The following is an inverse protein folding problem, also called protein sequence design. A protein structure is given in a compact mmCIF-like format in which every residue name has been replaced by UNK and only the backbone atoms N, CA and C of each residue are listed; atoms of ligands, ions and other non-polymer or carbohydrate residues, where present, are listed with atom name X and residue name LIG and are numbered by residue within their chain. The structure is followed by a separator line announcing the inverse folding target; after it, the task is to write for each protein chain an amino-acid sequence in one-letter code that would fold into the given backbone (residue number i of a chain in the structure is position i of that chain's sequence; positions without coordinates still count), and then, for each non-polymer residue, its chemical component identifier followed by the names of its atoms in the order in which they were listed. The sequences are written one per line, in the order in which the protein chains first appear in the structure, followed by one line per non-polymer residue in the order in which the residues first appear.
data_IF_859314497698
#
_entry.id   IF_859314497698
#
_cell.length_a   1.000
_cell.length_b   1.000
_cell.length_c   1.000
_cell.angle_alpha   90.00
_cell.angle_beta   90.00
_cell.angle_gamma   90.00
#
_symmetry.space_group_name_H-M   'P 1'
#
loop_
_entity.id
_entity.type
_entity.pdbx_description
1 polymer ?
#
# COMPACT_ATOMS: atom_id res chain seq x y z
N UNK A 1 -73.82 34.72 43.86
CA UNK A 1 -72.58 34.52 43.53
C UNK A 1 -72.00 33.78 45.00
N UNK A 2 -71.35 32.62 45.32
CA UNK A 2 -70.53 31.98 46.24
C UNK A 2 -69.07 32.70 46.45
N UNK A 3 -68.78 33.31 47.43
CA UNK A 3 -67.77 33.72 47.47
C UNK A 3 -66.51 32.82 48.38
N UNK A 4 -65.45 32.66 47.79
CA UNK A 4 -65.03 31.34 48.39
C UNK A 4 -63.18 32.16 49.30
N UNK A 5 -63.44 32.06 50.63
CA UNK A 5 -63.07 32.66 51.27
C UNK A 5 -61.42 31.81 51.37
N UNK A 6 -60.05 32.49 51.34
CA UNK A 6 -58.97 31.68 51.64
C UNK A 6 -58.18 32.42 52.61
N UNK A 7 -58.13 31.24 53.60
CA UNK A 7 -57.32 31.46 54.98
C UNK A 7 -56.01 31.46 55.10
N UNK A 8 -55.04 32.34 55.20
CA UNK A 8 -53.58 32.58 55.25
C UNK A 8 -53.37 31.49 56.43
N UNK A 9 -52.18 30.64 55.97
CA UNK A 9 -51.35 29.84 57.07
C UNK A 9 -49.92 31.15 57.50
N UNK A 10 -50.21 31.42 58.48
CA UNK A 10 -48.66 31.85 59.56
C UNK A 10 -47.90 31.19 60.04
N UNK A 11 -46.24 31.44 60.01
CA UNK A 11 -45.55 30.31 60.10
C UNK A 11 -44.84 29.71 61.38
N UNK A 12 -45.94 29.99 62.72
CA UNK A 12 -45.56 29.76 63.59
C UNK A 12 -46.45 28.75 64.53
N UNK A 13 -46.05 27.48 64.06
CA UNK A 13 -46.86 25.97 64.70
C UNK A 13 -47.10 25.09 63.50
N UNK A 14 -47.72 24.09 63.29
CA UNK A 14 -47.42 22.47 62.77
C UNK A 14 -48.92 23.15 61.96
N UNK A 15 -49.49 23.69 61.90
CA UNK A 15 -51.03 24.09 61.09
C UNK A 15 -51.57 25.60 61.42
N UNK A 16 -52.38 25.83 60.42
CA UNK A 16 -52.78 27.45 60.04
C UNK A 16 -53.13 28.06 61.34
N UNK A 17 -52.18 29.00 61.71
CA UNK A 17 -53.13 30.06 62.68
C UNK A 17 -53.92 31.30 61.64
N UNK A 18 -55.03 31.00 62.15
CA UNK A 18 -55.65 31.71 61.73
C UNK A 18 -55.57 33.11 62.87
N UNK A 19 -55.12 34.61 62.58
CA UNK A 19 -55.16 35.26 63.79
C UNK A 19 -55.94 35.04 65.02
N UNK A 20 -55.35 35.94 66.07
CA UNK A 20 -56.87 36.03 67.44
C UNK A 20 -57.89 34.65 66.63
N UNK A 21 -57.72 33.31 67.24
CA UNK A 21 -59.13 32.31 67.31
C UNK A 21 -59.91 32.77 66.46
N UNK A 22 -59.73 31.80 65.18
CA UNK A 22 -60.41 31.78 64.21
C UNK A 22 -61.28 30.35 64.04
N UNK A 23 -62.60 30.08 63.93
CA UNK A 23 -63.54 28.75 63.54
C UNK A 23 -62.51 28.50 62.04
N UNK A 24 -61.97 27.29 61.86
CA UNK A 24 -61.92 26.92 60.25
C UNK A 24 -63.33 25.84 60.32
N UNK A 25 -63.72 25.59 58.98
CA UNK A 25 -64.91 24.71 58.80
C UNK A 25 -64.12 23.72 58.13
N UNK A 26 -65.03 22.58 58.04
CA UNK A 26 -64.85 21.30 57.05
C UNK A 26 -65.14 22.28 55.63
N UNK A 27 -63.65 21.53 54.78
CA UNK A 27 -63.78 21.74 53.51
C UNK A 27 -63.09 23.19 53.48
N UNK A 28 -62.30 23.98 54.23
CA UNK A 28 -62.54 25.40 53.59
C UNK A 28 -60.80 25.31 53.37
N UNK A 29 -60.63 26.31 52.33
CA UNK A 29 -59.01 26.58 51.44
C UNK A 29 -58.46 26.94 52.83
N UNK A 30 -56.76 26.65 52.80
CA UNK A 30 -56.26 27.36 53.42
C UNK A 30 -54.76 27.39 52.71
N UNK A 31 -53.88 28.78 52.10
CA UNK A 31 -53.21 28.75 51.58
C UNK A 31 -51.85 29.27 52.70
N UNK A 32 -50.39 28.39 52.44
CA UNK A 32 -49.32 29.02 52.93
C UNK A 32 -48.39 29.58 51.66
N UNK A 33 -48.43 31.08 51.96
CA UNK A 33 -47.88 32.13 50.82
C UNK A 33 -46.98 31.81 50.39
N UNK A 34 -45.79 30.96 51.49
CA UNK A 34 -44.39 30.85 51.51
C UNK A 34 -44.60 29.47 51.61
N UNK A 35 -45.09 28.48 51.36
CA UNK A 35 -44.93 27.24 51.77
C UNK A 35 -45.68 26.12 50.54
N UNK A 36 -45.40 25.05 50.82
CA UNK A 36 -45.23 24.16 49.88
C UNK A 36 -46.63 23.51 49.18
N UNK A 37 -47.83 23.86 49.88
CA UNK A 37 -48.49 22.86 49.80
C UNK A 37 -50.23 23.87 49.92
N UNK A 38 -51.09 23.46 49.37
CA UNK A 38 -52.46 23.60 49.68
C UNK A 38 -53.32 22.71 50.87
N UNK A 39 -53.54 23.26 51.80
CA UNK A 39 -54.48 22.65 53.06
C UNK A 39 -56.00 22.97 52.73
N UNK A 40 -56.66 21.48 52.83
CA UNK A 40 -58.01 21.74 53.22
C UNK A 40 -58.73 21.26 54.84
N UNK A 41 -59.21 22.11 55.25
CA UNK A 41 -59.77 21.60 56.67
C UNK A 41 -60.16 19.94 56.41
N UNK A 42 -60.35 19.24 57.50
CA UNK A 42 -60.67 17.65 57.54
C UNK A 42 -62.53 17.91 58.22
N UNK A 43 -62.48 19.21 59.17
CA UNK A 43 -63.33 19.25 60.21
C UNK A 43 -63.83 20.52 60.62
N UNK A 44 -64.72 20.73 61.29
CA UNK A 44 -64.87 22.15 61.78
C UNK A 44 -64.10 22.03 63.36
N UNK A 45 -63.24 23.34 63.10
CA UNK A 45 -62.33 23.33 64.90
C UNK A 45 -61.64 24.69 64.81
N UNK A 46 -61.66 24.62 66.06
CA UNK A 46 -61.58 25.90 66.38
C UNK A 46 -60.12 26.32 66.81
N UNK A 47 -59.27 26.65 65.81
CA UNK A 47 -57.64 27.34 65.82
C UNK A 47 -57.51 28.45 66.32
N UNK A 48 -56.40 28.31 67.19
CA UNK A 48 -55.41 29.04 67.91
C UNK A 48 -53.95 29.29 68.15
N UNK A 49 -53.28 30.25 68.59
CA UNK A 49 -52.30 30.27 69.16
C UNK A 49 -51.96 28.99 69.93
N UNK A 50 -52.45 28.40 71.27
CA UNK A 50 -52.59 27.72 71.99
C UNK A 50 -53.34 26.27 71.63
N UNK A 51 -53.89 26.40 70.28
CA UNK A 51 -54.67 25.28 69.98
C UNK A 51 -54.07 25.06 68.70
N UNK A 52 -53.28 25.04 68.02
CA UNK A 52 -52.58 25.02 66.64
C UNK A 52 -53.28 23.85 65.91
N UNK A 53 -53.92 23.61 64.53
CA UNK A 53 -54.31 22.59 63.92
C UNK A 53 -53.16 22.05 63.60
N UNK A 54 -53.14 20.08 63.95
CA UNK A 54 -52.24 19.18 63.47
C UNK A 54 -52.41 19.00 61.98
N UNK A 55 -51.29 18.23 62.02
CA UNK A 55 -51.08 17.61 60.18
C UNK A 55 -52.52 16.97 59.98
N UNK A 56 -52.94 16.27 60.94
CA UNK A 56 -53.87 15.42 60.50
C UNK A 56 -55.17 15.77 60.44
N UNK A 57 -55.67 17.15 60.87
CA UNK A 57 -56.25 17.64 60.71
C UNK A 57 -56.76 18.28 58.79
N UNK A 58 -55.55 18.22 58.47
CA UNK A 58 -55.86 18.71 56.95
C UNK A 58 -55.57 17.57 55.65
N UNK A 59 -56.41 18.07 54.49
CA UNK A 59 -55.67 17.15 53.40
C UNK A 59 -55.00 17.90 53.11
N UNK A 60 -53.70 17.49 52.38
CA UNK A 60 -52.40 18.37 51.88
C UNK A 60 -52.38 18.34 50.64
N UNK A 61 -52.20 19.30 49.50
CA UNK A 61 -52.37 19.15 48.25
C UNK A 61 -50.96 19.81 47.58
N UNK A 62 -49.54 19.14 47.44
CA UNK A 62 -48.52 19.76 47.09
C UNK A 62 -48.66 20.21 45.78
N UNK A 63 -47.80 21.64 46.23
CA UNK A 63 -47.76 22.04 45.00
C UNK A 63 -46.80 21.43 43.98
N UNK A 64 -46.38 22.52 42.84
CA UNK A 64 -45.19 21.42 41.48
C UNK A 64 -43.78 21.54 42.37
N UNK A 65 -43.62 22.14 42.98
CA UNK A 65 -42.32 22.70 43.54
C UNK A 65 -41.91 21.87 44.15
N UNK A 66 -42.99 21.45 44.78
CA UNK A 66 -42.68 20.06 46.33
C UNK A 66 -42.65 18.54 45.53
N UNK A 67 -43.49 18.27 44.59
CA UNK A 67 -43.81 17.43 43.96
C UNK A 67 -42.12 17.07 42.87
N UNK A 68 -41.65 18.12 42.53
CA UNK A 68 -40.46 18.15 41.78
C UNK A 68 -39.25 17.55 42.75
N UNK A 69 -38.88 18.10 43.96
CA UNK A 69 -38.33 18.18 44.48
C UNK A 69 -38.83 16.85 45.40
N UNK A 70 -39.49 16.61 45.41
CA UNK A 70 -39.84 15.19 46.04
C UNK A 70 -39.29 14.31 44.98
N UNK A 71 -39.87 14.47 43.93
CA UNK A 71 -39.36 13.54 42.75
C UNK A 71 -37.59 13.32 42.87
N UNK A 72 -37.09 14.69 42.43
CA UNK A 72 -35.59 14.67 42.59
C UNK A 72 -34.51 14.23 44.11
N UNK A 73 -34.92 13.74 45.45
CA UNK A 73 -35.12 13.44 46.14
C UNK A 73 -35.16 11.88 45.88
N UNK A 74 -36.32 11.87 45.59
CA UNK A 74 -35.81 9.89 45.69
C UNK A 74 -35.43 9.70 44.33
N UNK A 75 -34.93 10.51 43.66
CA UNK A 75 -33.77 10.16 42.35
C UNK A 75 -32.48 9.64 42.95
N UNK A 76 -32.09 10.77 43.92
CA UNK A 76 -30.72 10.85 44.84
C UNK A 76 -31.01 9.81 45.43
N UNK A 77 -31.63 9.79 46.64
CA UNK A 77 -31.52 8.80 47.74
C UNK A 77 -31.38 6.79 46.98
N UNK A 78 -32.39 6.93 46.06
CA UNK A 78 -32.54 5.34 45.33
C UNK A 78 -31.34 5.78 44.26
N UNK A 79 -30.28 6.35 44.37
CA UNK A 79 -29.01 6.47 43.40
C UNK A 79 -29.57 5.80 41.51
N UNK A 80 -30.06 6.59 41.44
CA UNK A 80 -31.10 6.43 39.47
C UNK A 80 -30.10 7.00 39.10
N UNK A 81 -29.48 7.53 38.65
CA UNK A 81 -28.60 8.75 38.31
C UNK A 81 -29.45 9.69 37.01
N UNK A 82 -28.97 10.22 36.72
CA UNK A 82 -29.29 11.40 35.43
C UNK A 82 -30.46 10.98 34.65
N UNK A 83 -30.19 9.57 34.17
CA UNK A 83 -31.06 9.05 32.64
C UNK A 83 -31.99 8.99 33.44
N UNK A 84 -32.66 8.64 34.55
CA UNK A 84 -34.25 8.51 35.37
C UNK A 84 -35.12 9.64 34.63
N UNK A 85 -34.57 10.78 34.29
CA UNK A 85 -35.32 11.71 33.82
C UNK A 85 -35.87 11.95 32.35
N UNK A 86 -35.26 10.45 31.54
CA UNK A 86 -35.12 10.75 30.40
C UNK A 86 -36.03 9.50 29.85
N UNK A 87 -37.25 9.36 28.86
CA UNK A 87 -37.71 8.96 28.25
C UNK A 87 -36.75 7.15 27.80
N UNK A 88 -37.50 6.18 27.49
CA UNK A 88 -36.67 5.15 27.12
C UNK A 88 -37.21 4.80 25.61
N UNK A 89 -36.44 3.96 24.78
CA UNK A 89 -37.00 3.85 23.50
C UNK A 89 -35.90 4.36 22.21
N UNK A 90 -36.11 4.08 21.16
CA UNK A 90 -35.01 4.65 20.01
C UNK A 90 -35.52 5.55 19.43
N UNK A 91 -36.49 6.64 19.60
CA UNK A 91 -36.88 7.94 19.51
C UNK A 91 -35.74 8.93 19.93
N UNK A 92 -35.07 9.89 18.72
CA UNK A 92 -34.94 11.29 19.23
C UNK A 92 -34.53 11.55 20.65
N UNK A 93 -33.63 11.52 21.49
CA UNK A 93 -33.52 12.01 22.53
C UNK A 93 -33.18 10.96 23.84
N UNK A 94 -33.98 10.12 23.29
CA UNK A 94 -34.51 8.49 24.55
C UNK A 94 -33.37 7.70 24.42
N UNK A 95 -32.85 7.41 26.21
CA UNK A 95 -31.97 6.35 25.88
C UNK A 95 -32.68 4.47 25.99
N UNK A 96 -31.59 4.23 24.62
CA UNK A 96 -32.00 3.27 24.76
C UNK A 96 -31.87 1.55 25.14
N UNK A 97 -32.83 0.94 25.61
CA UNK A 97 -32.98 -0.48 26.19
C UNK A 97 -31.89 -1.28 25.67
N UNK A 98 -31.57 -1.91 26.10
CA UNK A 98 -30.51 -2.89 25.63
C UNK A 98 -31.56 -4.52 24.85
N UNK A 99 -30.64 -5.44 24.56
CA UNK A 99 -31.53 -6.68 24.21
C UNK A 99 -31.33 -7.51 25.05
N UNK A 100 -32.13 -9.14 25.14
CA UNK A 100 -32.15 -9.96 25.99
C UNK A 100 -30.47 -10.69 26.04
N UNK A 101 -29.19 -9.72 25.06
CA UNK A 101 -27.98 -10.17 25.31
C UNK A 101 -27.02 -9.45 26.12
N UNK A 102 -27.71 -7.84 26.54
CA UNK A 102 -27.21 -6.64 26.73
C UNK A 102 -26.71 -5.59 26.30
N UNK A 103 -27.14 -6.22 24.67
CA UNK A 103 -26.26 -5.18 23.75
C UNK A 103 -27.55 -4.20 23.11
N UNK A 104 -27.02 -3.06 22.57
CA UNK A 104 -28.04 -2.25 21.63
C UNK A 104 -28.43 -3.10 20.47
N UNK A 105 -29.79 -2.85 20.00
CA UNK A 105 -30.35 -3.28 19.31
C UNK A 105 -29.63 -2.82 17.34
N UNK A 106 -29.37 -3.55 16.60
CA UNK A 106 -28.75 -3.20 15.43
C UNK A 106 -29.77 -2.17 14.59
N UNK A 107 -31.29 -1.88 15.55
CA UNK A 107 -31.92 -1.01 14.54
C UNK A 107 -31.62 0.76 15.48
N UNK A 108 -30.77 0.34 16.43
CA UNK A 108 -30.46 1.51 17.20
C UNK A 108 -28.81 2.25 17.29
N UNK A 109 -27.92 1.09 16.71
CA UNK A 109 -26.60 0.94 16.19
C UNK A 109 -26.10 0.12 14.81
N UNK A 110 -26.11 0.92 13.63
CA UNK A 110 -26.07 0.07 12.65
C UNK A 110 -24.85 -1.42 12.96
N UNK A 111 -24.62 -2.33 12.51
CA UNK A 111 -23.44 -2.97 12.86
C UNK A 111 -22.31 -2.40 11.88
N UNK A 112 -21.62 -2.27 13.17
CA UNK A 112 -20.12 -1.96 12.50
C UNK A 112 -19.85 -3.00 12.38
N UNK A 113 -19.97 -3.40 10.65
CA UNK A 113 -18.83 -4.89 10.47
C UNK A 113 -17.24 -4.58 11.41
N UNK A 114 -17.23 -5.28 12.31
CA UNK A 114 -15.60 -5.47 12.84
C UNK A 114 -15.46 -6.74 11.69
N UNK A 115 -14.61 -6.50 10.90
CA UNK A 115 -14.35 -7.06 9.34
C UNK A 115 -13.02 -7.97 10.01
N UNK A 116 -13.54 -9.25 10.32
CA UNK A 116 -12.78 -10.89 10.58
C UNK A 116 -12.02 -11.29 8.85
N UNK A 117 -11.25 -11.75 9.28
CA UNK A 117 -10.51 -12.72 7.70
C UNK A 117 -10.93 -14.01 8.33
N UNK A 118 -11.57 -15.19 7.47
CA UNK A 118 -10.97 -16.46 7.50
C UNK A 118 -10.60 -16.88 6.26
N UNK A 119 -9.52 -17.77 6.39
CA UNK A 119 -8.81 -18.68 5.73
C UNK A 119 -9.61 -19.80 5.19
N UNK A 120 -9.81 -19.85 3.97
CA UNK A 120 -10.83 -21.00 4.18
C UNK A 120 -10.66 -21.97 2.59
N UNK A 121 -10.28 -23.44 2.73
CA UNK A 121 -9.54 -23.93 1.59
C UNK A 121 -10.93 -24.19 0.43
N UNK A 122 -11.95 -23.60 0.78
CA UNK A 122 -12.83 -24.41 -0.77
C UNK A 122 -13.95 -23.11 -0.22
N UNK A 123 -14.87 -23.33 -1.43
CA UNK A 123 -16.30 -22.26 -1.48
C UNK A 123 -17.03 -22.95 -0.46
N UNK A 124 -16.87 -24.67 -0.39
CA UNK A 124 -17.96 -25.11 0.76
C UNK A 124 -17.49 -24.79 2.21
N UNK A 125 -16.61 -24.71 2.11
CA UNK A 125 -15.81 -24.04 3.57
C UNK A 125 -16.15 -22.99 4.21
N UNK A 126 -16.34 -21.71 3.14
CA UNK A 126 -16.93 -20.55 3.18
C UNK A 126 -18.11 -20.33 3.63
N UNK A 127 -18.96 -20.99 2.67
CA UNK A 127 -20.22 -21.02 2.88
C UNK A 127 -20.59 -22.03 4.06
N UNK A 128 -19.80 -22.75 4.88
CA UNK A 128 -20.10 -23.59 6.05
C UNK A 128 -19.48 -23.07 7.52
N UNK A 129 -19.00 -21.65 6.92
CA UNK A 129 -18.34 -20.67 7.91
C UNK A 129 -19.23 -20.87 9.31
N UNK A 130 -19.21 -20.27 10.79
CA UNK A 130 -20.44 -20.70 12.04
C UNK A 130 -20.55 -19.45 12.53
N UNK A 131 -19.60 -18.19 12.57
CA UNK A 131 -19.67 -16.99 12.86
C UNK A 131 -19.69 -15.62 12.19
N UNK A 132 -19.38 -15.80 10.55
CA UNK A 132 -19.43 -14.45 9.56
C UNK A 132 -20.34 -13.97 9.93
N UNK A 133 -20.09 -12.44 9.88
CA UNK A 133 -21.08 -11.67 9.84
C UNK A 133 -20.49 -10.63 8.81
N UNK A 134 -21.55 -9.72 8.10
CA UNK A 134 -21.52 -8.73 6.64
C UNK A 134 -20.31 -7.84 7.44
N UNK A 135 -19.69 -7.96 6.04
CA UNK A 135 -18.17 -6.96 6.06
C UNK A 135 -17.14 -7.97 6.54
N UNK A 136 -17.51 -9.55 6.78
CA UNK A 136 -16.45 -10.08 7.23
C UNK A 136 -15.76 -10.92 5.90
N UNK A 137 -14.23 -11.32 5.58
CA UNK A 137 -13.69 -11.50 4.30
C UNK A 137 -13.31 -13.29 4.79
N UNK A 138 -13.51 -13.95 3.27
CA UNK A 138 -12.93 -15.09 3.13
C UNK A 138 -12.02 -14.94 2.12
N UNK A 139 -11.05 -15.43 2.72
CA UNK A 139 -9.66 -15.71 1.96
C UNK A 139 -9.98 -17.28 1.20
N UNK A 140 -9.55 -17.61 -0.04
CA UNK A 140 -9.97 -18.64 -0.42
C UNK A 140 -8.89 -19.26 -1.09
N UNK A 141 -8.08 -20.24 -0.28
CA UNK A 141 -7.08 -20.39 -1.07
C UNK A 141 -6.54 -21.40 -2.51
N UNK A 142 -8.02 -21.86 -2.45
CA UNK A 142 -8.43 -22.75 -3.79
C UNK A 142 -8.58 -21.89 -5.25
N UNK A 143 -8.56 -20.54 -5.20
CA UNK A 143 -8.54 -19.83 -6.50
C UNK A 143 -8.12 -18.58 -5.99
N UNK A 144 -7.10 -18.48 -4.90
CA UNK A 144 -6.15 -17.36 -4.33
C UNK A 144 -7.09 -15.84 -4.44
N UNK A 145 -7.94 -15.83 -4.33
CA UNK A 145 -9.19 -14.65 -3.91
C UNK A 145 -9.49 -14.44 -2.66
N UNK A 146 -10.19 -13.05 -2.66
CA UNK A 146 -10.51 -12.81 -1.46
C UNK A 146 -12.29 -12.72 -1.62
N UNK A 147 -13.09 -12.79 -0.88
CA UNK A 147 -14.49 -12.47 -1.21
C UNK A 147 -14.88 -11.71 0.29
N UNK A 148 -15.95 -10.54 0.24
CA UNK A 148 -16.28 -9.91 1.24
C UNK A 148 -18.01 -10.07 1.46
N UNK A 149 -18.56 -10.40 2.67
CA UNK A 149 -20.29 -11.03 2.87
C UNK A 149 -21.19 -9.85 2.73
N UNK A 150 -21.51 -9.01 1.83
CA UNK A 150 -21.81 -8.70 1.67
C UNK A 150 -23.39 -8.11 2.26
N UNK A 151 -23.91 -9.63 2.85
CA UNK A 151 -25.31 -9.59 3.14
C UNK A 151 -24.96 -10.95 3.94
N UNK A 152 -26.69 -11.05 5.23
CA UNK A 152 -26.96 -12.45 5.53
C UNK A 152 -27.80 -13.01 4.96
N UNK A 153 -27.76 -14.58 4.81
CA UNK A 153 -26.61 -15.52 5.30
C UNK A 153 -25.84 -15.74 4.89
N UNK A 154 -24.25 -16.10 5.83
CA UNK A 154 -23.17 -16.41 4.93
C UNK A 154 -22.79 -17.88 4.25
N UNK A 155 -24.32 -18.46 4.30
CA UNK A 155 -24.59 -19.98 3.72
C UNK A 155 -25.12 -19.68 2.13
N UNK A 156 -25.26 -18.58 1.84
CA UNK A 156 -25.74 -17.90 0.19
C UNK A 156 -24.51 -17.36 -0.40
N UNK A 157 -24.17 -17.94 -1.18
CA UNK A 157 -22.76 -17.90 -2.22
C UNK A 157 -23.16 -16.57 -3.09
N UNK A 158 -23.99 -15.97 -3.59
CA UNK A 158 -24.47 -14.86 -3.91
C UNK A 158 -24.26 -13.37 -2.46
N UNK A 159 -24.40 -13.37 -1.82
CA UNK A 159 -24.20 -12.78 -0.65
C UNK A 159 -22.62 -12.39 -0.71
N UNK A 160 -22.05 -13.31 -0.81
CA UNK A 160 -20.00 -12.76 -1.31
C UNK A 160 -19.81 -12.24 -2.00
N UNK A 161 -18.86 -11.00 -2.31
CA UNK A 161 -18.61 -10.00 -3.30
C UNK A 161 -17.13 -10.57 -3.31
N UNK A 162 -16.61 -10.81 -4.81
CA UNK A 162 -15.24 -11.04 -4.83
C UNK A 162 -14.49 -9.26 -5.00
N UNK A 163 -14.17 -9.37 -3.97
CA UNK A 163 -12.64 -8.09 -3.67
C UNK A 163 -11.80 -8.07 -5.10
N UNK A 164 -12.13 -7.45 -5.93
CA UNK A 164 -11.00 -6.79 -7.31
C UNK A 164 -9.66 -6.85 -6.79
N UNK A 165 -8.65 -7.68 -7.08
CA UNK A 165 -7.24 -6.90 -7.14
C UNK A 165 -6.70 -6.46 -8.30
N UNK A 166 -6.28 -5.34 -7.84
CA UNK A 166 -5.33 -4.67 -9.47
C UNK A 166 -5.41 -5.63 -10.34
N UNK A 167 -5.54 -5.31 -11.84
CA UNK A 167 -4.92 -5.71 -12.75
C UNK A 167 -3.62 -5.88 -12.81
N UNK A 168 -2.57 -6.64 -12.62
CA UNK A 168 -1.27 -6.80 -12.43
C UNK A 168 -1.21 -6.55 -14.14
N UNK A 169 0.06 -5.27 -14.54
CA UNK A 169 0.15 -5.01 -15.36
C UNK A 169 0.82 -6.16 -16.64
N UNK A 170 1.47 -7.21 -15.85
CA UNK A 170 2.17 -8.13 -16.31
C UNK A 170 1.95 -9.41 -16.22
N UNK A 171 0.67 -10.07 -17.06
CA UNK A 171 -0.04 -11.73 -16.59
C UNK A 171 1.11 -12.97 -16.87
N UNK A 172 2.43 -12.42 -18.21
CA UNK A 172 3.22 -13.24 -18.15
C UNK A 172 4.19 -12.86 -18.92
N UNK A 173 5.27 -13.53 -18.88
CA UNK A 173 6.31 -12.84 -19.49
C UNK A 173 7.00 -14.16 -20.42
N UNK A 174 6.78 -14.17 -21.50
CA UNK A 174 6.97 -15.07 -22.92
C UNK A 174 6.01 -16.74 -22.41
N UNK A 175 5.09 -16.04 -22.06
CA UNK A 175 3.93 -17.38 -21.61
C UNK A 175 4.31 -17.99 -20.59
N UNK A 176 5.27 -17.23 -19.54
CA UNK A 176 5.06 -18.41 -18.56
C UNK A 176 4.40 -17.40 -17.09
N UNK A 177 4.39 -17.85 -16.11
CA UNK A 177 3.37 -17.10 -15.00
C UNK A 177 3.76 -17.68 -13.67
N UNK A 178 3.93 -16.88 -12.94
CA UNK A 178 4.29 -17.10 -11.61
C UNK A 178 5.37 -16.89 -11.07
N UNK A 179 6.31 -17.61 -10.48
CA UNK A 179 8.03 -17.38 -9.75
C UNK A 179 8.86 -17.34 -11.45
N UNK A 180 9.11 -16.72 -12.32
CA UNK A 180 9.75 -16.74 -14.14
C UNK A 180 11.36 -16.77 -13.53
N UNK A 181 11.49 -17.60 -13.74
CA UNK A 181 13.13 -17.67 -13.76
C UNK A 181 13.63 -17.57 -14.93
N UNK A 182 14.30 -16.43 -15.88
CA UNK A 182 14.04 -16.50 -17.40
C UNK A 182 16.27 -16.97 -17.59
N UNK A 183 15.58 -18.07 -18.40
CA UNK A 183 16.80 -18.76 -19.22
C UNK A 183 17.01 -18.19 -20.36
N UNK A 184 18.10 -18.47 -21.19
CA UNK A 184 18.66 -17.60 -22.63
C UNK A 184 17.48 -19.07 -23.47
N UNK A 185 17.50 -20.51 -22.97
CA UNK A 185 16.09 -21.51 -23.64
C UNK A 185 15.09 -20.23 -23.97
N UNK A 186 14.27 -19.60 -22.55
CA UNK A 186 13.15 -19.11 -22.36
C UNK A 186 12.88 -18.20 -22.76
N UNK A 187 14.23 -18.02 -23.32
CA UNK A 187 14.47 -15.99 -24.54
C UNK A 187 13.57 -16.44 -25.99
N UNK A 188 13.39 -17.63 -26.50
CA UNK A 188 14.06 -18.18 -28.19
C UNK A 188 15.37 -17.82 -28.31
N UNK A 189 16.60 -17.34 -27.46
CA UNK A 189 17.49 -17.35 -27.81
C UNK A 189 18.38 -18.45 -28.39
N UNK A 190 19.13 -18.85 -29.37
CA UNK A 190 19.68 -19.61 -30.12
C UNK A 190 20.67 -20.21 -29.22
N UNK A 191 20.66 -21.29 -29.26
CA UNK A 191 22.04 -22.30 -28.39
C UNK A 191 23.49 -21.57 -28.75
N UNK A 192 23.92 -21.90 -27.49
CA UNK A 192 25.53 -21.13 -27.37
C UNK A 192 26.42 -21.82 -28.81
N UNK A 193 26.01 -23.07 -28.87
CA UNK A 193 26.38 -24.05 -29.84
C UNK A 193 26.01 -23.23 -31.47
N UNK A 194 24.95 -22.61 -31.49
CA UNK A 194 24.77 -21.90 -32.53
C UNK A 194 25.48 -20.47 -32.61
N UNK A 195 26.22 -19.88 -31.71
CA UNK A 195 26.76 -18.86 -31.54
C UNK A 195 28.17 -19.33 -32.04
N UNK A 196 28.69 -20.31 -31.47
CA UNK A 196 29.71 -21.30 -32.05
C UNK A 196 29.99 -21.50 -33.20
N UNK A 197 29.06 -21.67 -34.13
CA UNK A 197 29.28 -21.96 -35.60
C UNK A 197 29.85 -20.70 -36.41
N UNK A 198 29.78 -19.67 -36.13
CA UNK A 198 30.61 -18.49 -36.01
C UNK A 198 32.13 -18.45 -36.14
N UNK A 199 32.83 -19.63 -35.52
CA UNK A 199 34.52 -19.55 -35.44
C UNK A 199 35.05 -19.78 -36.76
N UNK A 200 34.27 -20.13 -37.75
CA UNK A 200 34.78 -20.27 -39.26
C UNK A 200 34.06 -19.54 -40.06
N UNK A 201 33.36 -18.89 -40.10
CA UNK A 201 32.72 -18.14 -40.87
C UNK A 201 32.76 -16.62 -40.79
N UNK A 202 33.60 -16.58 -42.09
CA UNK A 202 33.97 -15.11 -42.60
C UNK A 202 32.85 -14.14 -42.90
N UNK A 203 31.31 -14.48 -42.26
CA UNK A 203 30.01 -13.50 -42.57
C UNK A 203 30.06 -12.22 -41.34
N UNK A 204 30.99 -12.47 -40.63
CA UNK A 204 30.96 -11.10 -39.39
C UNK A 204 32.09 -9.84 -40.34
N UNK A 205 32.42 -10.61 -41.19
CA UNK A 205 33.82 -9.43 -42.01
C UNK A 205 32.94 -8.79 -43.17
N UNK A 206 32.67 -7.64 -43.28
CA UNK A 206 32.96 -7.11 -44.55
C UNK A 206 33.41 -7.69 -45.68
N UNK A 207 33.41 -7.13 -47.18
CA UNK A 207 33.46 -7.87 -48.01
C UNK A 207 34.98 -6.70 -48.38
N UNK A 208 35.16 -5.58 -47.82
CA UNK A 208 36.24 -5.04 -48.23
C UNK A 208 37.32 -5.60 -47.31
N UNK A 209 37.04 -5.95 -45.89
CA UNK A 209 38.18 -6.56 -45.09
C UNK A 209 38.33 -7.82 -45.32
N UNK A 210 37.44 -9.05 -46.08
CA UNK A 210 37.87 -10.02 -46.41
C UNK A 210 39.12 -9.99 -47.94
N UNK A 211 38.60 -8.89 -48.72
CA UNK A 211 39.70 -8.28 -49.61
C UNK A 211 40.88 -7.51 -49.35
N UNK A 212 40.65 -7.29 -48.00
CA UNK A 212 42.36 -6.57 -47.46
C UNK A 212 42.83 -8.02 -47.22
N UNK A 213 42.46 -8.88 -46.42
CA UNK A 213 43.35 -9.98 -45.33
C UNK A 213 43.74 -10.62 -46.84
N UNK A 214 42.82 -10.82 -47.98
CA UNK A 214 42.91 -11.47 -49.37
C UNK A 214 44.53 -11.00 -50.23
N UNK A 215 44.54 -9.98 -50.05
CA UNK A 215 45.47 -8.88 -50.81
C UNK A 215 47.42 -8.54 -49.79
N UNK A 216 47.06 -9.42 -48.60
CA UNK A 216 48.22 -8.92 -47.72
C UNK A 216 49.62 -10.04 -48.47
N UNK A 217 50.42 -8.96 -48.95
CA UNK A 217 51.83 -9.19 -48.84
C UNK A 217 53.04 -9.41 -48.05
N UNK A 218 53.42 -9.95 -47.37
CA UNK A 218 54.40 -10.01 -46.48
C UNK A 218 56.13 -9.70 -47.30
N UNK A 219 57.18 -8.26 -46.86
CA UNK A 219 58.16 -8.41 -47.86
C UNK A 219 59.16 -7.90 -46.63
N UNK A 220 59.93 -8.96 -46.85
CA UNK A 220 61.31 -8.65 -46.09
C UNK A 220 62.56 -9.26 -46.98
N UNK A 221 64.00 -8.21 -46.52
CA UNK A 221 65.25 -8.17 -47.07
C UNK A 221 66.23 -8.50 -46.15
N UNK A 222 66.41 -10.14 -46.08
CA UNK A 222 67.38 -10.23 -44.95
C UNK A 222 68.75 -10.21 -45.04
N UNK A 223 69.16 -9.19 -44.47
CA UNK A 223 70.53 -8.70 -44.24
C UNK A 223 71.60 -10.33 -44.14
N UNK A 224 72.31 -10.34 -45.42
CA UNK A 224 73.67 -11.39 -45.22
C UNK A 224 74.59 -11.18 -44.76
N UNK A 225 75.67 -11.63 -44.49
CA UNK A 225 76.99 -11.64 -44.05
C UNK A 225 78.17 -10.48 -45.78
N UNK A 226 77.71 -10.61 -46.21
CA UNK A 226 78.16 -9.84 -47.91
C UNK A 226 77.22 -8.02 -48.17
N UNK A 227 76.20 -7.84 -46.84
CA UNK A 227 75.43 -6.41 -47.15
C UNK A 227 76.27 -5.39 -45.95
N UNK A 228 76.65 -4.29 -46.55
CA UNK A 228 77.27 -3.21 -45.45
C UNK A 228 75.81 -2.40 -45.09
N UNK A 229 75.51 -2.04 -44.10
CA UNK A 229 74.10 -0.78 -43.97
C UNK A 229 74.62 0.24 -43.57
N UNK A 230 74.69 1.35 -44.46
CA UNK A 230 75.38 2.59 -44.97
C UNK A 230 74.66 3.85 -43.36
N UNK A 231 75.71 4.39 -42.58
CA UNK A 231 75.23 4.85 -41.70
C UNK A 231 74.13 6.64 -42.34
N UNK A 232 74.46 6.55 -43.26
CA UNK A 232 72.99 7.86 -44.19
C UNK A 232 72.63 7.74 -44.82
N UNK A 233 71.95 8.14 -46.18
CA UNK A 233 71.60 8.32 -47.36
C UNK A 233 72.56 8.68 -47.92
N UNK A 234 73.61 9.53 -47.57
CA UNK A 234 75.11 10.42 -48.41
C UNK A 234 76.13 9.32 -48.39
N UNK A 235 76.10 8.58 -47.41
CA UNK A 235 76.99 7.27 -47.36
C UNK A 235 76.70 6.27 -48.31
N UNK A 236 75.41 6.17 -47.94
CA UNK A 236 74.44 5.15 -48.70
C UNK A 236 75.11 5.54 -50.69
N UNK A 237 75.06 7.05 -50.94
CA UNK A 237 74.97 7.15 -52.42
C UNK A 237 76.23 7.26 -52.83
N UNK A 238 77.07 7.94 -51.94
CA UNK A 238 78.46 7.65 -52.44
C UNK A 238 79.07 6.45 -52.59
N UNK A 239 78.55 5.17 -51.35
CA UNK A 239 79.21 4.21 -51.41
C UNK A 239 78.96 3.19 -52.93
N UNK A 240 77.77 3.03 -53.21
CA UNK A 240 77.09 2.16 -54.13
C UNK A 240 77.61 3.03 -55.39
N UNK A 241 77.51 1.81 -56.88
CA UNK A 241 77.25 1.94 -58.03
C UNK A 241 75.54 2.32 -58.43
N UNK A 242 75.18 3.59 -58.76
CA UNK A 242 73.84 3.71 -58.94
C UNK A 242 73.67 2.88 -60.46
N UNK A 243 72.41 2.01 -59.82
CA UNK A 243 71.43 0.90 -60.82
C UNK A 243 72.44 0.08 -60.98
N UNK A 244 73.73 -0.53 -59.88
CA UNK A 244 74.71 -1.26 -60.05
C UNK A 244 74.20 -3.09 -59.68
N UNK A 245 72.48 -2.85 -59.08
CA UNK A 245 71.70 -3.75 -59.14
C UNK A 245 70.57 -4.06 -59.84
N UNK A 246 70.10 -4.90 -60.15
CA UNK A 246 68.96 -5.41 -60.87
C UNK A 246 68.37 -6.16 -60.01
N UNK A 247 66.68 -5.92 -59.96
CA UNK A 247 66.22 -6.25 -58.89
C UNK A 247 64.85 -6.60 -59.84
N UNK A 248 64.89 -8.43 -60.05
CA UNK A 248 63.44 -8.85 -61.18
C UNK A 248 62.39 -9.67 -59.72
N UNK A 249 60.92 -9.07 -59.47
CA UNK A 249 60.16 -9.94 -58.80
C UNK A 249 59.63 -10.90 -59.37
N UNK A 250 59.81 -11.95 -58.39
CA UNK A 250 59.37 -13.24 -59.03
C UNK A 250 57.86 -13.67 -58.09
N UNK A 251 56.65 -13.49 -58.49
CA UNK A 251 55.33 -13.59 -57.46
C UNK A 251 54.95 -15.54 -57.71
N UNK A 252 54.60 -16.08 -56.42
CA UNK A 252 54.96 -17.41 -56.27
C UNK A 252 53.43 -16.75 -55.60
N UNK A 253 52.07 -17.30 -56.43
CA UNK A 253 51.14 -17.53 -56.81
C UNK A 253 50.26 -18.61 -56.23
N UNK A 254 51.14 -19.61 -55.88
CA UNK A 254 50.71 -21.08 -55.49
C UNK A 254 50.77 -21.08 -53.53
N UNK A 255 51.29 -19.59 -52.90
CA UNK A 255 51.86 -19.86 -51.83
C UNK A 255 50.80 -18.76 -51.34
N UNK A 256 49.65 -19.35 -50.14
CA UNK A 256 48.74 -18.62 -49.61
C UNK A 256 48.97 -18.16 -47.90
N UNK A 257 49.68 -16.76 -47.60
CA UNK A 257 49.39 -15.34 -48.68
C UNK A 257 50.66 -15.22 -49.65
N UNK A 258 49.73 -14.81 -50.81
CA UNK A 258 50.70 -14.81 -51.76
C UNK A 258 51.72 -14.16 -51.59
N UNK A 259 53.33 -15.07 -51.86
CA UNK A 259 54.69 -14.83 -51.42
C UNK A 259 55.42 -14.25 -53.34
N UNK A 260 55.90 -12.72 -52.75
CA UNK A 260 56.83 -12.06 -53.33
C UNK A 260 58.44 -12.09 -53.46
N UNK A 261 59.14 -12.86 -53.97
CA UNK A 261 60.76 -13.26 -54.25
C UNK A 261 61.32 -11.89 -55.24
N UNK A 262 62.57 -11.72 -54.61
CA UNK A 262 63.38 -10.98 -55.52
C UNK A 262 64.53 -11.55 -56.00
N UNK A 263 64.94 -12.02 -57.22
CA UNK A 263 66.30 -12.21 -57.47
C UNK A 263 67.01 -11.19 -57.76
N UNK A 264 68.42 -10.70 -57.32
CA UNK A 264 68.95 -9.65 -57.04
C UNK A 264 70.38 -10.33 -58.48
N UNK A 265 70.72 -9.69 -58.94
CA UNK A 265 72.30 -9.79 -60.05
C UNK A 265 72.88 -8.25 -59.61
N UNK A 266 73.86 -8.46 -60.43
CA UNK A 266 74.90 -7.07 -60.31
C UNK A 266 74.67 -7.26 -61.88
N UNK A 267 74.58 -5.79 -62.04
CA UNK A 267 73.96 -5.13 -63.60
C UNK A 267 75.68 -5.33 -64.23
N UNK A 268 75.98 -6.12 -64.94
CA UNK A 268 77.01 -6.55 -65.62
C UNK A 268 77.91 -5.26 -66.69
N UNK A 269 77.11 -4.17 -67.03
CA UNK A 269 77.16 -3.28 -67.72
C UNK A 269 78.02 -1.96 -66.33
N UNK A 270 78.32 -2.75 -65.03
CA UNK A 270 78.43 -1.73 -64.20
C UNK A 270 79.60 -2.72 -63.61
N UNK A 271 79.56 -3.96 -63.78
CA UNK A 271 81.16 -4.77 -63.70
C UNK A 271 82.59 -3.98 -64.09
N UNK A 272 83.48 -3.48 -63.80
CA UNK A 272 84.51 -3.66 -64.44
C UNK A 272 85.79 -5.12 -64.80
N UNK A 273 85.80 -5.25 -66.36
CA UNK A 273 86.56 -6.06 -66.68
C UNK A 273 87.77 -5.81 -66.65
N UNK A 274 89.12 -6.44 -66.17
CA UNK A 274 90.41 -6.01 -66.81
C UNK A 274 90.76 -6.02 -67.86
N UNK A 275 91.09 -4.93 -68.29
CA UNK A 275 91.58 -4.77 -69.88
C UNK A 275 93.58 -5.17 -69.94
N UNK A 276 93.91 -6.39 -69.15
CA UNK A 276 95.34 -6.32 -69.19
C UNK A 276 95.58 -7.05 -70.09
N UNK A 277 96.58 -6.03 -71.16
CA UNK A 277 98.28 -6.81 -72.39
C UNK A 277 98.72 -6.99 -71.28
N UNK A 278 99.52 -8.19 -70.75
CA UNK A 278 100.84 -8.13 -69.66
C UNK A 278 101.50 -7.93 -70.94
N UNK A 279 102.06 -7.15 -70.78
CA UNK A 279 102.98 -6.34 -71.58
C UNK A 279 105.03 -6.78 -71.28
N UNK A 280 105.28 -8.31 -71.89
CA UNK A 280 106.16 -8.28 -71.63
C UNK A 280 107.77 -7.38 -70.54
N UNK A 281 107.57 -8.31 -69.58
CA UNK A 281 108.72 -8.65 -68.33
C UNK A 281 109.25 -9.86 -69.07
N UNK A 282 110.45 -10.00 -69.75
CA UNK A 282 111.59 -11.32 -69.77
C UNK A 282 112.10 -12.07 -68.66
N UNK A 283 111.64 -12.74 -68.26
CA UNK A 283 111.82 -13.92 -67.41
C UNK A 283 112.52 -13.21 -65.89
#
# INVERSE_FOLDING_TARGET
MATIQIKRRTTAGTGPLTGTTGTVKAGEPQVDFSGEHLYIAKADKVASVSVPLAEADYLKIPGVAKVDSQIDTKITALSLGTASTKNTGTGNGNIPILDANGKLADSVVPKIALTNTFVVASQTAMLALSTAQEGDVAVRTDLNKSFILKATPYSTLANWQELLTPTDAVTSVNGSTGAVTISLSGLGGVSSTTYNTHVSSNLHLTDDQRTILTNFIDKVIYGSDGMSVAASDTAFSSAVIGDGLVLYPVVNNDYVPKRVSYMIGIDSSKVLQPSSIIDGGTY
#
